data_IF_038719656354
#
_entry.id   IF_038719656354
#
_cell.length_a   1.000
_cell.length_b   1.000
_cell.length_c   1.000
_cell.angle_alpha   90.00
_cell.angle_beta   90.00
_cell.angle_gamma   90.00
#
_symmetry.space_group_name_H-M   'P 1'
#
loop_
_entity.id
_entity.type
_entity.pdbx_description
1 polymer ?
#
# COMPACT_ATOMS: atom_id res chain seq x y z
N UNK A 1 -45.21 -30.75 84.03
CA UNK A 1 -43.89 -31.35 83.25
C UNK A 1 -44.05 -30.73 81.74
N UNK A 2 -43.20 -29.26 81.42
CA UNK A 2 -42.95 -29.10 80.00
C UNK A 2 -42.06 -29.36 79.41
N UNK A 3 -42.06 -29.84 78.33
CA UNK A 3 -40.81 -30.20 77.50
C UNK A 3 -40.64 -29.30 76.43
N UNK A 4 -39.98 -28.41 76.24
CA UNK A 4 -39.62 -27.54 75.30
C UNK A 4 -38.77 -27.61 74.37
N UNK A 5 -39.24 -28.08 73.01
CA UNK A 5 -38.34 -28.61 71.92
C UNK A 5 -37.80 -27.20 71.20
N UNK A 6 -36.30 -27.27 71.04
CA UNK A 6 -35.59 -26.59 70.20
C UNK A 6 -35.35 -26.95 69.30
N UNK A 7 -36.13 -26.23 68.09
CA UNK A 7 -36.17 -25.92 66.38
C UNK A 7 -34.48 -24.82 66.34
N UNK A 8 -33.58 -25.80 65.66
CA UNK A 8 -32.26 -25.47 65.32
C UNK A 8 -32.69 -24.98 64.06
N UNK A 9 -32.75 -23.99 63.56
CA UNK A 9 -32.66 -23.72 61.68
C UNK A 9 -31.55 -23.69 61.47
N UNK A 10 -30.86 -24.38 59.94
CA UNK A 10 -29.91 -24.51 59.71
C UNK A 10 -29.99 -23.44 58.52
N UNK A 11 -29.34 -22.04 58.70
CA UNK A 11 -29.07 -21.44 57.41
C UNK A 11 -28.16 -21.50 56.74
N UNK A 12 -28.51 -22.15 55.24
CA UNK A 12 -27.35 -22.55 54.48
C UNK A 12 -27.25 -20.85 53.39
N UNK A 13 -26.28 -20.10 53.85
CA UNK A 13 -25.35 -19.21 53.21
C UNK A 13 -24.71 -19.75 51.85
N UNK A 14 -25.92 -19.62 50.51
CA UNK A 14 -25.12 -19.78 49.66
C UNK A 14 -24.29 -18.78 49.04
N UNK A 15 -23.32 -19.19 49.19
CA UNK A 15 -22.03 -17.99 48.98
C UNK A 15 -21.70 -18.37 47.55
N UNK A 16 -22.72 -17.15 46.56
CA UNK A 16 -22.14 -17.09 45.17
C UNK A 16 -20.97 -16.72 44.49
N UNK A 17 -20.07 -17.49 44.32
CA UNK A 17 -18.70 -17.33 44.16
C UNK A 17 -18.82 -16.47 42.60
N UNK A 18 -18.50 -15.87 42.37
CA UNK A 18 -18.78 -14.60 41.37
C UNK A 18 -17.19 -15.28 40.62
N UNK A 19 -17.24 -16.43 39.68
CA UNK A 19 -16.31 -16.96 38.79
C UNK A 19 -15.96 -15.62 38.47
N UNK A 20 -15.05 -15.10 38.07
CA UNK A 20 -13.83 -14.06 37.74
C UNK A 20 -14.20 -14.50 35.95
N UNK A 21 -14.96 -13.72 34.99
CA UNK A 21 -14.29 -14.20 33.69
C UNK A 21 -12.99 -13.97 33.43
N UNK A 22 -12.26 -14.89 33.59
CA UNK A 22 -10.98 -15.00 33.09
C UNK A 22 -10.34 -14.13 31.56
N UNK A 23 -10.17 -13.26 31.88
CA UNK A 23 -9.48 -12.54 30.60
C UNK A 23 -8.93 -13.34 30.39
N UNK A 24 -8.72 -14.10 28.11
CA UNK A 24 -8.18 -14.31 27.94
C UNK A 24 -6.38 -14.13 28.30
N UNK A 25 -5.86 -15.27 28.65
CA UNK A 25 -4.06 -15.13 29.20
C UNK A 25 -3.87 -15.37 28.01
N UNK A 26 -2.32 -14.40 27.90
CA UNK A 26 -1.38 -15.10 26.45
C UNK A 26 -1.04 -16.00 27.06
N UNK A 27 -0.49 -16.97 25.89
CA UNK A 27 -0.55 -18.37 25.95
C UNK A 27 1.49 -17.89 25.50
N UNK A 28 2.46 -17.28 26.30
CA UNK A 28 4.03 -16.86 26.58
C UNK A 28 4.74 -18.57 26.19
N UNK A 29 4.19 -19.39 26.40
CA UNK A 29 5.11 -20.44 26.42
C UNK A 29 4.46 -21.67 25.30
N UNK A 30 3.82 -21.14 24.18
CA UNK A 30 3.97 -22.22 22.97
C UNK A 30 5.07 -21.78 22.14
N UNK A 31 5.68 -23.75 22.13
CA UNK A 31 6.48 -24.20 21.45
C UNK A 31 6.35 -23.94 19.75
N UNK A 32 6.97 -22.87 18.82
CA UNK A 32 7.00 -22.41 17.79
C UNK A 32 8.60 -23.19 17.36
N UNK A 33 9.29 -23.09 17.68
CA UNK A 33 10.53 -23.41 17.34
C UNK A 33 10.98 -24.39 16.08
N UNK A 34 10.45 -24.91 15.55
CA UNK A 34 10.38 -25.66 14.59
C UNK A 34 9.69 -24.78 13.27
N UNK A 35 9.22 -23.67 13.58
CA UNK A 35 9.44 -22.44 12.57
C UNK A 35 10.34 -21.87 11.84
N UNK A 36 10.65 -21.17 10.93
CA UNK A 36 11.82 -20.01 10.84
C UNK A 36 11.61 -19.29 9.72
N UNK A 37 11.61 -17.83 10.30
CA UNK A 37 10.95 -16.67 9.52
C UNK A 37 11.66 -17.11 7.55
N UNK A 38 10.83 -16.47 6.92
CA UNK A 38 11.17 -16.39 5.46
C UNK A 38 12.35 -15.97 5.26
N UNK A 39 12.70 -14.85 6.16
CA UNK A 39 14.20 -14.41 5.49
C UNK A 39 15.35 -14.81 6.14
N UNK A 40 15.28 -16.24 7.22
CA UNK A 40 16.02 -16.47 8.00
C UNK A 40 16.54 -17.99 7.20
N UNK A 41 15.43 -18.20 6.33
CA UNK A 41 15.67 -19.62 5.67
C UNK A 41 16.15 -19.41 4.42
N UNK A 42 16.17 -17.96 4.06
CA UNK A 42 17.28 -18.09 2.88
C UNK A 42 16.89 -19.47 1.59
N UNK A 43 17.91 -20.14 1.84
CA UNK A 43 18.25 -21.12 0.38
C UNK A 43 17.82 -22.34 1.29
N UNK A 44 17.49 -22.31 2.69
CA UNK A 44 16.53 -24.01 3.25
C UNK A 44 15.39 -23.68 2.84
N UNK A 45 15.32 -25.07 3.51
CA UNK A 45 13.30 -25.26 3.22
C UNK A 45 12.40 -25.38 4.22
N UNK A 46 11.32 -25.05 4.05
CA UNK A 46 9.89 -25.37 5.13
C UNK A 46 9.19 -26.37 4.25
N UNK A 47 9.36 -27.73 4.88
CA UNK A 47 8.48 -29.04 4.36
C UNK A 47 8.65 -28.69 2.71
N UNK A 48 9.79 -29.25 1.89
CA UNK A 48 10.36 -29.15 0.48
C UNK A 48 10.60 -27.74 -0.23
N UNK A 49 9.79 -26.22 0.25
CA UNK A 49 9.58 -25.17 -0.46
C UNK A 49 10.61 -24.59 0.19
N UNK A 50 11.41 -23.63 -0.54
CA UNK A 50 12.62 -22.69 -0.45
C UNK A 50 12.18 -21.46 0.70
N UNK A 51 13.17 -21.08 1.29
CA UNK A 51 12.67 -19.68 2.12
C UNK A 51 13.02 -18.27 1.13
N UNK A 52 13.12 -17.58 1.94
CA UNK A 52 13.86 -15.91 1.43
C UNK A 52 12.20 -15.24 0.91
N UNK A 53 12.17 -14.07 1.05
CA UNK A 53 11.42 -13.45 0.23
C UNK A 53 10.94 -13.19 -0.98
N UNK A 54 11.74 -14.14 -2.15
CA UNK A 54 11.85 -13.92 -3.60
C UNK A 54 12.71 -14.85 -3.69
N UNK A 55 12.28 -15.32 -5.38
CA UNK A 55 13.01 -16.49 -6.32
C UNK A 55 14.48 -16.76 -5.60
N UNK A 56 14.70 -18.09 -5.35
CA UNK A 56 16.18 -18.87 -5.39
C UNK A 56 16.25 -18.38 -3.85
N UNK A 57 15.48 -18.41 -2.61
CA UNK A 57 16.10 -17.73 -1.54
C UNK A 57 16.27 -16.61 -1.30
N UNK A 58 16.44 -15.80 -1.99
CA UNK A 58 16.54 -14.20 -1.88
C UNK A 58 15.81 -13.09 -0.98
N UNK A 59 16.57 -12.76 -0.33
CA UNK A 59 15.84 -11.37 0.76
C UNK A 59 15.61 -10.35 -0.53
N UNK A 60 17.01 -9.91 -1.58
CA UNK A 60 16.52 -8.83 -1.86
C UNK A 60 16.01 -9.15 -3.21
N UNK A 61 14.82 -8.25 -3.97
CA UNK A 61 14.23 -8.33 -4.82
C UNK A 61 14.83 -8.38 -6.28
N UNK A 62 14.41 -9.19 -7.35
CA UNK A 62 15.64 -9.42 -8.64
C UNK A 62 15.66 -7.86 -9.12
N UNK A 63 16.42 -7.76 -9.76
CA UNK A 63 16.74 -6.72 -11.01
C UNK A 63 15.52 -6.18 -11.41
N UNK A 64 15.20 -6.77 -12.47
CA UNK A 64 14.11 -6.73 -13.44
C UNK A 64 12.92 -6.12 -12.38
N UNK A 65 12.36 -6.95 -11.58
CA UNK A 65 11.48 -6.41 -11.04
C UNK A 65 11.43 -5.16 -10.19
N UNK A 66 12.44 -4.76 -9.65
CA UNK A 66 12.61 -3.56 -8.87
C UNK A 66 12.89 -2.12 -9.44
N UNK A 67 13.80 -2.50 -10.86
CA UNK A 67 13.48 -1.57 -11.87
C UNK A 67 12.28 -1.27 -12.50
N UNK A 68 11.36 -2.17 -12.47
CA UNK A 68 10.05 -1.98 -12.98
C UNK A 68 9.12 -1.43 -11.96
N UNK A 69 9.81 -1.46 -10.88
CA UNK A 69 8.73 -1.15 -9.47
C UNK A 69 8.96 0.14 -9.28
N UNK A 70 10.67 0.86 -9.66
CA UNK A 70 10.97 1.86 -9.27
C UNK A 70 10.37 3.23 -10.25
N UNK A 71 9.95 2.19 -11.40
CA UNK A 71 9.86 3.29 -13.05
C UNK A 71 7.91 3.63 -12.60
N UNK A 72 7.66 2.48 -12.04
CA UNK A 72 6.15 2.62 -11.40
C UNK A 72 5.33 3.69 -10.21
N UNK A 73 7.01 3.76 -9.53
CA UNK A 73 6.80 4.51 -8.41
C UNK A 73 6.79 5.62 -8.69
N UNK A 74 7.71 6.29 -9.90
CA UNK A 74 7.18 7.85 -10.60
C UNK A 74 5.91 7.83 -11.07
N UNK A 75 5.49 7.35 -11.70
CA UNK A 75 4.09 7.40 -12.45
C UNK A 75 3.19 7.67 -10.75
N UNK A 76 3.33 7.58 -9.92
CA UNK A 76 2.41 8.03 -8.20
C UNK A 76 2.67 9.87 -8.45
N UNK A 77 1.72 10.80 -8.66
CA UNK A 77 1.34 12.23 -8.86
C UNK A 77 0.17 12.42 -8.20
N UNK A 78 -0.09 13.28 -7.73
CA UNK A 78 -0.73 13.84 -7.18
C UNK A 78 -1.77 14.29 -8.20
N UNK A 79 -3.29 13.61 -8.14
CA UNK A 79 -4.37 13.63 -8.94
C UNK A 79 -5.81 14.52 -8.58
N UNK A 80 -6.45 15.18 -8.62
CA UNK A 80 -7.86 15.80 -8.43
C UNK A 80 -8.59 14.40 -8.06
N UNK A 81 -9.66 15.28 -7.84
CA UNK A 81 -10.60 14.17 -7.73
C UNK A 81 -11.86 13.03 -8.54
N UNK A 82 -10.77 13.86 -9.89
CA UNK A 82 -11.08 12.80 -11.15
C UNK A 82 -10.34 12.29 -11.53
N UNK A 83 -8.99 12.04 -11.33
CA UNK A 83 -8.01 11.28 -11.43
C UNK A 83 -6.64 12.15 -12.57
N UNK A 84 -7.25 13.56 -12.67
CA UNK A 84 -6.14 13.80 -13.41
C UNK A 84 -4.76 14.87 -13.13
N UNK A 85 -4.11 14.71 -13.18
CA UNK A 85 -2.97 15.67 -12.52
C UNK A 85 -3.09 16.64 -11.89
N UNK A 86 -2.93 16.86 -11.18
CA UNK A 86 -3.36 18.41 -10.30
C UNK A 86 -1.83 18.88 -9.47
N UNK A 87 -1.20 19.69 -9.94
CA UNK A 87 0.11 19.65 -9.36
C UNK A 87 -0.03 20.89 -7.78
N UNK A 88 -1.52 21.37 -7.93
CA UNK A 88 -1.44 22.70 -6.44
C UNK A 88 -2.34 21.97 -5.29
N UNK A 89 -3.54 21.35 -5.98
CA UNK A 89 -4.52 20.91 -4.78
C UNK A 89 -4.10 19.41 -5.19
N UNK A 90 -3.72 18.27 -5.75
CA UNK A 90 -3.94 17.15 -6.06
C UNK A 90 -3.67 15.98 -5.00
N UNK A 91 -3.77 14.73 -4.93
CA UNK A 91 -2.95 14.34 -3.76
C UNK A 91 -3.21 12.73 -4.03
N UNK A 92 -1.98 12.44 -3.61
CA UNK A 92 -1.50 10.51 -3.52
C UNK A 92 -2.53 9.61 -2.82
N UNK A 93 -3.07 9.27 -3.24
CA UNK A 93 -3.74 8.17 -2.34
C UNK A 93 -2.75 6.82 -2.02
N UNK A 94 -2.62 6.80 -0.58
CA UNK A 94 -1.83 5.67 -0.12
C UNK A 94 -3.08 5.16 0.88
N UNK A 95 -3.57 3.94 1.13
CA UNK A 95 -4.76 3.04 1.45
C UNK A 95 -3.63 1.79 2.23
N UNK A 96 -4.26 1.52 3.80
CA UNK A 96 -4.25 0.69 4.32
C UNK A 96 -5.43 -0.58 3.68
N UNK A 97 -5.73 -1.73 3.35
CA UNK A 97 -7.07 -2.69 3.36
C UNK A 97 -6.02 -3.94 4.20
N UNK A 98 -7.25 -4.36 5.02
CA UNK A 98 -6.80 -5.28 5.47
C UNK A 98 -8.02 -5.75 6.61
N UNK A 99 -7.63 -6.61 7.73
CA UNK A 99 -8.10 -6.20 9.10
C UNK A 99 -8.06 -5.76 10.24
N UNK A 100 -8.46 -5.87 11.52
CA UNK A 100 -8.10 -5.06 13.01
C UNK A 100 -6.39 -4.87 12.92
N UNK A 101 -6.00 -6.29 12.83
CA UNK A 101 -4.38 -5.81 13.10
C UNK A 101 -3.48 -5.05 12.07
N UNK A 102 -4.24 -4.60 10.68
CA UNK A 102 -3.94 -4.07 9.21
C UNK A 102 -3.75 -2.31 10.15
N UNK A 103 -5.19 -2.25 10.39
CA UNK A 103 -5.71 -0.93 10.72
C UNK A 103 -4.93 -0.37 11.85
N UNK A 104 -4.55 -1.54 13.07
CA UNK A 104 -3.95 -1.00 13.90
C UNK A 104 -2.28 -0.52 13.97
N UNK A 105 -2.04 -1.52 13.09
CA UNK A 105 -0.30 -0.82 12.76
C UNK A 105 -0.05 0.21 11.71
N UNK A 106 -1.28 0.15 10.75
CA UNK A 106 -1.25 1.61 9.82
C UNK A 106 -1.52 3.14 10.77
N UNK A 107 -2.36 2.63 11.70
CA UNK A 107 -2.38 4.20 12.17
C UNK A 107 -1.51 4.64 12.89
N UNK A 108 -0.75 3.71 13.79
CA UNK A 108 0.34 4.13 14.13
C UNK A 108 1.86 4.64 13.28
N UNK A 109 2.09 3.96 12.18
CA UNK A 109 2.81 4.47 10.90
C UNK A 109 2.16 6.02 10.45
N UNK A 110 0.85 5.85 10.30
CA UNK A 110 0.37 7.13 9.67
C UNK A 110 0.71 8.17 10.10
N UNK A 111 0.18 7.82 12.08
CA UNK A 111 0.59 9.14 12.89
C UNK A 111 2.64 8.93 13.44
N UNK A 112 3.49 8.81 12.64
CA UNK A 112 4.63 8.82 12.69
C UNK A 112 5.05 9.50 11.59
N UNK A 113 4.51 9.11 9.84
CA UNK A 113 4.39 9.49 8.89
C UNK A 113 3.88 11.14 8.53
N UNK A 114 3.23 11.74 9.49
CA UNK A 114 2.39 12.88 9.10
C UNK A 114 2.75 13.59 10.32
N UNK A 115 4.10 12.91 11.19
CA UNK A 115 5.09 13.94 12.06
C UNK A 115 6.35 14.28 11.34
N UNK A 116 6.76 13.39 10.02
CA UNK A 116 7.75 13.42 9.78
C UNK A 116 7.98 14.59 8.87
N UNK A 117 8.65 15.57 8.59
CA UNK A 117 8.56 16.99 7.16
C UNK A 117 9.40 16.30 5.97
N UNK A 118 10.06 14.59 6.01
CA UNK A 118 10.61 14.29 4.85
C UNK A 118 9.65 13.63 4.29
N UNK A 119 8.31 13.58 4.43
CA UNK A 119 7.47 12.79 3.79
C UNK A 119 6.98 13.66 2.50
N UNK A 120 5.88 12.93 1.66
CA UNK A 120 5.52 13.66 0.75
C UNK A 120 4.50 14.71 1.24
N UNK A 121 3.97 15.89 1.37
CA UNK A 121 2.89 16.52 1.86
C UNK A 121 1.65 16.22 0.60
N UNK A 122 1.64 15.89 -0.44
CA UNK A 122 0.69 15.31 -1.61
C UNK A 122 -0.18 14.20 -0.92
N UNK A 123 1.22 13.47 0.09
CA UNK A 123 0.20 11.92 0.28
C UNK A 123 -0.51 11.72 0.87
N UNK A 124 -1.98 11.37 1.00
CA UNK A 124 -2.99 10.64 2.13
C UNK A 124 -2.86 9.52 2.54
N UNK A 125 -2.76 9.36 3.37
CA UNK A 125 -2.43 7.77 4.16
C UNK A 125 -4.19 8.08 4.85
N UNK A 126 -4.58 6.66 4.18
CA UNK A 126 -6.23 6.36 4.77
C UNK A 126 -6.22 4.75 5.17
N UNK A 127 -6.69 4.87 6.57
CA UNK A 127 -6.75 3.00 7.28
C UNK A 127 -8.53 3.21 6.75
N UNK A 128 -8.09 2.37 5.27
CA UNK A 128 -9.10 1.18 5.05
C UNK A 128 -9.81 0.02 5.99
N UNK A 129 -9.31 -0.03 6.39
CA UNK A 129 -9.39 -1.82 7.05
C UNK A 129 -10.10 -2.01 8.07
N UNK A 130 -10.94 -2.90 7.86
CA UNK A 130 -12.12 -3.52 7.92
C UNK A 130 -12.32 -4.71 9.33
N UNK A 131 -12.43 -4.52 10.29
CA UNK A 131 -12.28 -5.16 11.13
C UNK A 131 -13.03 -6.60 11.30
N UNK A 132 -12.79 -7.58 11.50
CA UNK A 132 -12.83 -8.85 10.95
C UNK A 132 -13.30 -9.71 9.54
N UNK A 133 -12.48 -8.92 9.14
CA UNK A 133 -12.97 -9.02 6.97
C UNK A 133 -11.68 -9.22 6.41
N UNK A 134 -11.80 -10.60 6.02
CA UNK A 134 -11.04 -11.19 5.26
C UNK A 134 -11.31 -11.37 3.82
N UNK A 135 -10.46 -11.69 2.61
CA UNK A 135 -10.07 -11.75 1.17
C UNK A 135 -11.60 -12.31 0.83
N UNK A 136 -12.47 -13.17 1.37
CA UNK A 136 -14.04 -13.29 0.62
C UNK A 136 -14.38 -12.33 0.72
N UNK A 137 -14.75 -11.30 1.77
CA UNK A 137 -15.45 -10.02 1.73
C UNK A 137 -14.92 -9.35 0.50
N UNK A 138 -13.50 -9.06 0.39
CA UNK A 138 -13.00 -8.12 -0.34
C UNK A 138 -13.24 -8.24 -1.82
N UNK A 139 -12.88 -10.20 -1.96
CA UNK A 139 -13.63 -10.62 -3.61
C UNK A 139 -14.65 -10.48 -4.04
N UNK A 140 -15.65 -10.82 -3.68
CA UNK A 140 -17.19 -11.28 -3.72
C UNK A 140 -17.61 -9.68 -3.57
N UNK A 141 -17.61 -9.00 -4.72
CA UNK A 141 -18.32 -7.51 -4.71
C UNK A 141 -19.82 -7.09 -5.44
N UNK A 142 -20.15 -8.49 -5.30
CA UNK A 142 -21.56 -8.81 -5.56
C UNK A 142 -22.13 -8.78 -4.51
N UNK A 143 -22.21 -9.72 -3.46
CA UNK A 143 -22.71 -10.04 -2.68
C UNK A 143 -22.29 -9.05 -0.91
N UNK A 144 -21.07 -8.77 -1.05
CA UNK A 144 -20.21 -8.01 -0.35
C UNK A 144 -19.85 -6.70 -0.51
N UNK A 145 -20.42 -6.30 -1.51
CA UNK A 145 -19.90 -5.03 -2.28
C UNK A 145 -20.22 -4.10 -1.18
N UNK A 146 -21.11 -3.91 -0.13
CA UNK A 146 -20.89 -2.91 0.79
C UNK A 146 -19.79 -2.25 1.80
N UNK A 147 -18.96 -3.43 1.78
CA UNK A 147 -17.60 -3.36 2.13
C UNK A 147 -16.63 -2.48 0.89
N UNK A 148 -17.05 -2.24 -0.16
CA UNK A 148 -16.34 -1.44 -0.69
C UNK A 148 -17.08 -0.09 -0.85
N UNK A 149 -18.42 0.03 -1.11
CA UNK A 149 -19.01 1.20 -1.47
C UNK A 149 -19.88 1.82 0.24
N UNK A 150 -19.57 1.27 1.09
CA UNK A 150 -19.81 1.63 2.21
C UNK A 150 -18.76 1.91 3.37
N UNK A 151 -18.18 0.76 3.58
CA UNK A 151 -17.27 1.02 4.20
C UNK A 151 -15.66 1.87 3.89
N UNK A 152 -15.26 1.09 3.23
CA UNK A 152 -13.97 1.58 2.33
C UNK A 152 -14.05 3.02 1.84
N UNK A 153 -15.27 3.23 1.34
CA UNK A 153 -15.86 4.82 0.48
C UNK A 153 -15.95 5.67 1.73
N UNK A 154 -16.40 5.19 2.93
CA UNK A 154 -16.88 6.40 4.00
C UNK A 154 -15.22 6.98 4.41
N UNK A 155 -14.44 6.05 4.66
CA UNK A 155 -12.95 6.23 5.36
C UNK A 155 -12.02 7.01 3.94
N UNK A 156 -12.25 6.77 3.04
CA UNK A 156 -11.89 7.90 1.74
C UNK A 156 -12.61 9.04 1.70
N UNK A 157 -13.81 9.04 1.58
CA UNK A 157 -14.86 10.25 2.73
C UNK A 157 -14.27 11.50 3.22
N UNK A 158 -14.38 10.08 4.10
CA UNK A 158 -13.58 11.43 5.54
C UNK A 158 -12.57 11.54 5.32
N UNK A 159 -11.24 11.27 4.76
CA UNK A 159 -10.25 11.77 3.83
C UNK A 159 -10.39 12.71 3.07
N UNK A 160 -11.04 12.85 2.84
CA UNK A 160 -11.37 13.88 1.16
C UNK A 160 -10.45 13.51 0.31
N UNK A 161 -10.67 12.35 -0.31
CA UNK A 161 -10.06 11.71 -1.39
C UNK A 161 -11.18 10.59 -1.72
N UNK A 162 -10.95 10.52 -3.39
CA UNK A 162 -11.75 9.62 -4.43
C UNK A 162 -10.49 8.32 -4.86
N UNK A 163 -11.79 7.28 -5.26
CA UNK A 163 -10.90 6.24 -5.63
C UNK A 163 -9.75 6.80 -6.52
N UNK A 164 -10.25 7.28 -7.66
CA UNK A 164 -9.48 7.90 -8.77
C UNK A 164 -7.86 8.29 -8.18
N UNK A 165 -8.02 8.94 -6.87
CA UNK A 165 -6.39 9.47 -6.48
C UNK A 165 -5.69 8.31 -5.74
N UNK A 166 -6.43 7.12 -5.34
CA UNK A 166 -5.82 5.91 -4.94
C UNK A 166 -4.73 5.31 -6.00
N UNK A 167 -3.57 5.66 -5.22
CA UNK A 167 -2.48 5.13 -6.46
C UNK A 167 -1.57 4.39 -5.52
N UNK A 168 -1.50 3.92 -4.25
CA UNK A 168 -0.81 2.97 -3.48
C UNK A 168 -1.33 2.07 -2.69
N UNK A 169 -1.45 0.87 -2.32
CA UNK A 169 -2.18 -0.16 -1.39
C UNK A 169 -0.83 -0.80 -0.08
N UNK A 170 -1.18 -0.69 0.85
CA UNK A 170 -0.84 -1.93 1.80
C UNK A 170 -1.73 -2.81 2.63
N UNK A 171 -1.29 -3.43 2.04
CA UNK A 171 -2.22 -5.12 2.16
C UNK A 171 -1.86 -5.90 2.88
N UNK A 172 -2.44 -5.96 4.48
CA UNK A 172 -2.08 -7.67 5.38
C UNK A 172 -3.91 -7.72 6.06
N UNK A 173 -3.68 -9.01 5.07
CA UNK A 173 -5.12 -9.96 5.24
C UNK A 173 -4.88 -11.57 4.80
N UNK A 174 -5.37 -12.06 5.19
CA UNK A 174 -5.97 -13.89 5.21
C UNK A 174 -7.02 -13.98 4.74
N UNK A 175 -7.87 -15.03 4.40
CA UNK A 175 -8.85 -16.26 4.38
C UNK A 175 -9.53 -16.19 6.27
N UNK A 176 -10.72 -15.69 6.13
CA UNK A 176 -11.57 -16.59 7.22
C UNK A 176 -12.44 -17.57 7.17
N UNK A 177 -12.47 -17.96 6.02
CA UNK A 177 -13.73 -19.29 5.91
C UNK A 177 -12.49 -20.67 5.49
N UNK A 178 -11.46 -20.36 5.22
CA UNK A 178 -10.63 -21.66 4.28
C UNK A 178 -10.42 -22.89 5.71
N UNK A 179 -11.48 -23.79 5.45
CA UNK A 179 -12.00 -25.21 6.18
C UNK A 179 -10.31 -26.10 6.33
N UNK A 180 -9.90 -26.17 5.42
CA UNK A 180 -8.48 -26.89 5.28
C UNK A 180 -7.05 -25.88 5.63
N UNK A 181 -6.83 -26.17 7.01
CA UNK A 181 -5.80 -25.72 7.77
C UNK A 181 -4.21 -26.59 7.41
N UNK A 182 -4.06 -27.26 6.53
CA UNK A 182 -2.73 -28.03 6.11
C UNK A 182 -1.51 -27.18 5.18
N UNK A 183 -0.40 -27.42 5.44
CA UNK A 183 0.74 -27.26 4.26
C UNK A 183 0.42 -28.44 3.51
N UNK A 184 0.78 -28.00 2.01
CA UNK A 184 0.76 -27.07 1.41
C UNK A 184 -0.74 -25.93 1.50
N UNK A 185 -1.81 -26.93 1.15
CA UNK A 185 -3.21 -26.31 1.21
C UNK A 185 -3.57 -24.75 0.87
N UNK A 186 -3.90 -24.49 2.66
CA UNK A 186 -4.16 -23.15 3.64
C UNK A 186 -3.00 -22.42 2.45
N UNK A 187 -1.41 -21.93 2.76
CA UNK A 187 -0.97 -20.79 1.93
C UNK A 187 -1.12 -20.65 0.46
N UNK A 188 -1.36 -21.74 -0.70
CA UNK A 188 -2.39 -21.99 -1.88
C UNK A 188 -3.27 -21.44 -1.93
N UNK A 189 -4.49 -21.72 -1.19
CA UNK A 189 -5.88 -21.27 -1.22
C UNK A 189 -5.59 -19.79 -0.83
N UNK A 190 -4.90 -19.35 -0.11
CA UNK A 190 -4.92 -17.91 0.35
C UNK A 190 -4.02 -17.10 -0.37
N UNK A 191 -3.34 -17.82 -1.43
CA UNK A 191 -2.56 -17.19 -2.82
C UNK A 191 -3.20 -17.06 -3.93
N UNK A 192 -4.10 -17.97 -4.35
CA UNK A 192 -5.06 -17.93 -5.11
C UNK A 192 -6.36 -16.99 -5.48
N UNK A 193 -6.42 -16.62 -3.56
CA UNK A 193 -7.44 -15.30 -3.21
C UNK A 193 -7.28 -14.45 -3.19
N UNK A 194 -5.63 -13.88 -3.07
CA UNK A 194 -5.00 -12.75 -3.21
C UNK A 194 -4.88 -12.57 -4.75
N UNK A 195 -4.70 -13.49 -5.57
CA UNK A 195 -4.56 -13.63 -7.13
C UNK A 195 -5.91 -12.69 -7.62
N UNK A 196 -7.10 -13.37 -7.09
CA UNK A 196 -8.45 -13.08 -7.55
C UNK A 196 -8.86 -11.71 -6.89
N UNK A 197 -7.93 -11.05 -6.15
CA UNK A 197 -8.42 -9.97 -5.49
C UNK A 197 -7.80 -8.84 -6.59
N UNK A 198 -6.62 -9.14 -6.72
CA UNK A 198 -6.13 -8.12 -7.85
C UNK A 198 -6.92 -7.31 -8.65
N UNK A 199 -7.57 -7.78 -9.76
CA UNK A 199 -8.37 -7.32 -10.82
C UNK A 199 -10.01 -6.51 -9.99
N UNK A 200 -10.05 -6.77 -8.72
CA UNK A 200 -11.15 -6.00 -8.28
C UNK A 200 -10.41 -4.80 -7.66
N UNK A 201 -9.41 -4.76 -7.34
CA UNK A 201 -8.30 -3.35 -6.70
C UNK A 201 -8.30 -2.55 -7.80
N UNK A 202 -8.34 -2.98 -9.39
CA UNK A 202 -7.70 -2.23 -10.27
C UNK A 202 -9.35 -1.87 -10.77
N UNK A 203 -10.30 -2.55 -10.28
CA UNK A 203 -11.65 -2.00 -10.89
C UNK A 203 -12.40 -1.38 -9.62
N UNK A 204 -11.93 -0.70 -8.60
CA UNK A 204 -12.13 -0.02 -7.52
C UNK A 204 -10.94 1.05 -7.27
N UNK A 205 -9.86 0.77 -7.85
CA UNK A 205 -9.24 1.81 -7.79
C UNK A 205 -8.46 1.84 -9.09
N UNK A 206 -8.97 2.81 -10.13
CA UNK A 206 -8.42 2.69 -11.53
C UNK A 206 -7.04 3.00 -11.74
N UNK A 207 -6.15 4.24 -10.61
CA UNK A 207 -5.39 4.76 -11.11
C UNK A 207 -4.35 3.73 -10.19
N UNK A 208 -4.60 3.29 -9.43
CA UNK A 208 -3.87 1.85 -8.27
C UNK A 208 -2.20 1.52 -9.92
N UNK A 209 -1.02 1.85 -8.70
CA UNK A 209 -0.22 1.66 -9.41
C UNK A 209 0.89 0.36 -8.37
N UNK A 210 0.80 0.41 -7.30
CA UNK A 210 2.03 -0.56 -6.64
C UNK A 210 0.90 -1.31 -5.39
N UNK A 211 1.01 -2.17 -5.22
CA UNK A 211 0.22 -2.94 -3.86
C UNK A 211 1.42 -3.54 -3.38
N UNK A 212 1.86 -3.31 -1.98
CA UNK A 212 2.67 -3.43 -0.89
C UNK A 212 1.89 -4.49 0.08
N UNK A 213 2.47 -5.84 0.08
CA UNK A 213 1.84 -7.01 1.34
C UNK A 213 2.84 -7.08 1.93
N UNK A 214 2.38 -7.51 3.26
CA UNK A 214 2.50 -7.96 4.27
C UNK A 214 2.20 -9.21 4.65
N UNK A 215 2.44 -10.51 5.32
CA UNK A 215 2.28 -11.53 6.43
C UNK A 215 1.30 -10.87 7.34
N UNK A 216 0.99 -11.75 8.35
CA UNK A 216 0.84 -11.38 9.93
C UNK A 216 2.43 -11.43 10.56
N UNK A 217 2.17 -10.57 11.57
CA UNK A 217 2.80 -10.66 12.37
C UNK A 217 3.18 -12.39 13.20
N UNK A 218 3.36 -12.40 14.44
CA UNK A 218 3.52 -13.78 15.33
C UNK A 218 1.98 -13.93 15.65
N UNK A 219 1.69 -14.88 15.65
CA UNK A 219 0.44 -15.95 16.44
C UNK A 219 0.73 -16.36 16.89
N UNK A 220 1.47 -16.91 17.68
CA UNK A 220 1.65 -18.11 18.84
C UNK A 220 1.39 -17.89 19.96
N UNK A 221 1.24 -16.77 20.73
CA UNK A 221 0.85 -16.05 21.44
C UNK A 221 -1.11 -16.30 21.89
N UNK A 222 -1.50 -16.67 20.49
CA UNK A 222 -2.98 -16.51 20.19
C UNK A 222 -3.47 -17.27 21.73
N UNK A 223 -4.95 -17.01 22.13
CA UNK A 223 -5.83 -18.40 23.09
C UNK A 223 -6.43 -19.54 21.83
N UNK A 224 -5.77 -20.84 21.58
CA UNK A 224 -5.62 -21.62 20.73
C UNK A 224 -7.78 -21.95 21.07
N UNK A 225 -8.47 -21.61 22.19
CA UNK A 225 -10.01 -21.88 22.43
C UNK A 225 -10.50 -20.98 22.34
N UNK A 226 -10.53 -19.52 20.96
CA UNK A 226 -11.25 -18.21 21.00
C UNK A 226 -11.66 -18.79 19.15
N UNK A 227 -12.89 -19.24 19.19
CA UNK A 227 -13.28 -19.21 17.91
C UNK A 227 -12.90 -18.32 16.93
N UNK A 228 -12.89 -18.10 15.28
CA UNK A 228 -12.28 -17.84 14.68
C UNK A 228 -10.91 -17.19 14.67
N UNK A 229 -9.62 -17.77 15.67
CA UNK A 229 -8.75 -17.30 15.72
C UNK A 229 -7.38 -18.54 14.43
N UNK A 230 -7.75 -19.21 14.19
CA UNK A 230 -7.81 -20.64 13.69
C UNK A 230 -6.81 -20.36 12.32
N UNK A 231 -6.81 -19.57 11.72
CA UNK A 231 -6.22 -18.88 10.64
C UNK A 231 -5.79 -17.59 11.12
N UNK A 232 -5.09 -17.47 11.62
CA UNK A 232 -4.26 -16.11 12.54
C UNK A 232 -3.28 -16.53 13.65
N UNK A 233 -3.52 -18.28 14.04
CA UNK A 233 -2.64 -18.54 15.27
C UNK A 233 -1.74 -19.46 14.55
N UNK A 234 -0.69 -20.07 15.41
CA UNK A 234 0.63 -20.68 14.69
C UNK A 234 0.05 -22.09 14.54
N UNK A 235 0.59 -22.87 13.08
CA UNK A 235 1.50 -22.25 12.06
C UNK A 235 0.69 -21.03 10.90
N UNK A 236 -0.77 -21.13 11.14
CA UNK A 236 -1.32 -20.60 10.04
C UNK A 236 -0.98 -18.94 9.99
N UNK A 237 -0.57 -18.06 10.62
CA UNK A 237 -0.02 -16.72 10.88
C UNK A 237 1.58 -17.16 9.84
N UNK A 238 2.53 -17.87 10.49
CA UNK A 238 3.25 -18.22 9.74
C UNK A 238 3.08 -18.73 8.06
N UNK A 239 2.25 -19.44 7.62
CA UNK A 239 1.98 -20.19 6.81
C UNK A 239 1.03 -18.53 5.62
N UNK A 240 0.16 -17.77 6.50
CA UNK A 240 0.21 -16.44 5.64
C UNK A 240 1.46 -15.90 5.25
N UNK A 241 2.58 -15.84 5.57
CA UNK A 241 3.54 -14.94 4.85
C UNK A 241 4.26 -15.77 3.52
N UNK A 242 4.07 -17.31 3.48
CA UNK A 242 4.34 -17.96 2.19
C UNK A 242 3.19 -17.65 1.56
N UNK A 243 2.07 -17.52 1.53
CA UNK A 243 1.04 -17.15 0.47
C UNK A 243 1.53 -15.77 -0.37
N UNK A 244 2.15 -14.83 0.96
CA UNK A 244 2.52 -13.51 0.26
C UNK A 244 3.66 -13.55 -0.71
N UNK A 245 4.79 -14.61 -0.64
CA UNK A 245 5.95 -14.73 -1.05
C UNK A 245 5.48 -15.67 -2.60
N UNK A 246 4.89 -16.72 -2.32
CA UNK A 246 3.94 -17.58 -3.64
C UNK A 246 3.44 -16.52 -4.72
N UNK A 247 2.34 -15.08 -4.27
CA UNK A 247 2.04 -14.23 -4.98
C UNK A 247 2.85 -13.87 -5.53
N UNK A 248 3.74 -12.87 -4.78
CA UNK A 248 5.21 -12.35 -5.35
C UNK A 248 6.09 -13.00 -6.40
N UNK A 249 6.39 -13.88 -6.30
CA UNK A 249 7.00 -15.00 -7.08
C UNK A 249 5.89 -15.20 -8.25
N UNK A 250 4.90 -15.85 -8.11
CA UNK A 250 4.34 -15.82 -9.91
C UNK A 250 4.70 -14.48 -10.47
N UNK A 251 3.89 -13.23 -9.71
CA UNK A 251 4.27 -12.51 -10.65
C UNK A 251 5.37 -12.41 -11.14
N UNK A 252 6.66 -12.40 -10.22
CA UNK A 252 7.58 -12.18 -10.82
C UNK A 252 8.17 -13.44 -12.14
N UNK A 253 7.32 -14.29 -12.26
CA UNK A 253 8.11 -15.33 -13.10
C UNK A 253 6.94 -15.01 -13.96
N UNK A 254 6.06 -14.41 -14.30
CA UNK A 254 5.47 -13.72 -15.20
C UNK A 254 3.88 -14.77 -15.25
N UNK A 255 2.92 -14.90 -14.32
CA UNK A 255 1.84 -15.34 -14.53
C UNK A 255 0.88 -14.45 -14.89
N UNK A 256 0.08 -15.00 -15.77
CA UNK A 256 -0.72 -14.30 -16.99
C UNK A 256 -1.89 -13.35 -16.06
N UNK A 257 -2.24 -13.98 -14.91
CA UNK A 257 -3.28 -13.42 -14.30
C UNK A 257 -2.73 -11.99 -13.17
N UNK A 258 -1.06 -12.48 -12.79
CA UNK A 258 -1.05 -10.82 -12.46
C UNK A 258 0.14 -10.18 -13.54
N UNK A 259 -0.38 -9.99 -14.73
CA UNK A 259 0.30 -8.70 -15.85
C UNK A 259 -0.39 -7.47 -15.24
N UNK A 260 0.95 -6.78 -14.83
CA UNK A 260 0.92 -5.40 -14.53
C UNK A 260 1.14 -4.39 -15.00
N UNK A 261 1.07 -4.63 -16.18
CA UNK A 261 1.53 -3.38 -17.22
C UNK A 261 0.64 -4.04 -18.49
N UNK A 262 0.48 -3.08 -19.38
CA UNK A 262 -0.03 -3.11 -21.28
C UNK A 262 -1.37 -3.29 -20.98
N UNK A 263 -1.64 -3.50 -21.96
CA UNK A 263 -2.96 -3.35 -22.31
C UNK A 263 -3.82 -4.78 -21.88
N UNK A 264 -3.22 -5.58 -21.62
CA UNK A 264 -3.50 -7.01 -20.81
C UNK A 264 -3.72 -6.85 -19.19
N UNK A 265 -2.99 -5.59 -18.39
CA UNK A 265 -3.27 -5.84 -16.92
C UNK A 265 -3.92 -6.42 -16.67
N UNK A 266 -3.67 -7.05 -15.59
CA UNK A 266 -4.53 -7.68 -14.73
C UNK A 266 -4.76 -7.25 -12.96
N UNK A 267 -3.60 -6.57 -12.74
CA UNK A 267 -3.12 -6.33 -11.52
C UNK A 267 -2.05 -5.51 -11.39
N UNK A 268 -2.12 -4.51 -10.08
CA UNK A 268 -0.72 -3.68 -9.74
C UNK A 268 0.84 -4.42 -9.77
N UNK A 269 1.60 -3.62 -9.75
CA UNK A 269 2.98 -4.19 -9.13
C UNK A 269 3.27 -4.91 -7.84
N UNK A 270 3.43 -5.61 -7.62
CA UNK A 270 3.45 -6.51 -6.50
C UNK A 270 4.68 -6.14 -5.90
N UNK A 271 4.86 -5.81 -4.45
CA UNK A 271 5.97 -6.37 -3.80
C UNK A 271 5.76 -6.47 -2.40
N UNK A 272 6.28 -7.20 -1.76
CA UNK A 272 6.86 -7.55 -0.26
C UNK A 272 6.82 -6.03 0.94
N UNK A 273 5.92 -5.65 1.39
CA UNK A 273 5.76 -4.81 2.03
C UNK A 273 7.10 -4.95 3.43
N UNK A 274 7.12 -4.31 4.78
CA UNK A 274 8.11 -4.99 5.48
C UNK A 274 7.24 -6.37 6.10
N UNK A 275 8.07 -6.71 6.19
CA UNK A 275 8.09 -8.51 6.89
C UNK A 275 8.25 -8.26 8.38
N UNK A 276 6.85 -8.83 8.69
CA UNK A 276 6.88 -8.50 10.28
C UNK A 276 6.81 -9.92 11.39
N UNK A 277 6.90 -11.54 10.62
CA UNK A 277 6.86 -12.56 11.23
C UNK A 277 7.96 -12.51 11.86
N UNK A 278 8.01 -12.71 13.20
CA UNK A 278 9.45 -13.31 14.44
C UNK A 278 8.57 -14.02 14.96
N UNK A 279 9.67 -15.09 15.60
CA UNK A 279 8.80 -16.25 16.09
C UNK A 279 9.65 -16.49 17.64
N UNK A 280 8.33 -15.23 17.81
CA UNK A 280 7.41 -15.05 19.65
C UNK A 280 9.17 -14.32 19.70
N UNK A 281 9.75 -14.52 21.07
CA UNK A 281 10.93 -14.10 21.31
C UNK A 281 12.29 -13.85 20.79
N UNK A 282 12.41 -15.26 20.36
CA UNK A 282 13.11 -15.52 19.15
C UNK A 282 13.65 -14.16 18.29
N UNK A 283 14.52 -13.91 18.39
CA UNK A 283 14.95 -13.11 17.59
C UNK A 283 15.01 -13.47 15.62
N UNK A 284 14.98 -12.73 14.69
CA UNK A 284 15.45 -13.19 13.57
C UNK A 284 16.52 -12.74 13.75
N UNK A 285 17.67 -13.77 12.74
CA UNK A 285 18.95 -13.50 12.77
C UNK A 285 19.07 -12.69 11.71
N UNK A 286 18.42 -12.03 10.48
CA UNK A 286 18.81 -11.20 9.23
C UNK A 286 18.24 -9.49 9.50
N UNK A 287 16.91 -9.25 10.58
CA UNK A 287 16.83 -7.76 11.10
C UNK A 287 16.89 -8.13 12.39
N UNK A 288 16.81 -9.10 13.60
CA UNK A 288 17.34 -8.76 14.50
C UNK A 288 15.47 -8.34 15.40
N UNK A 289 14.14 -9.18 14.32
CA UNK A 289 12.49 -8.85 14.77
C UNK A 289 12.70 -9.70 16.08
N UNK A 290 11.77 -9.54 16.59
CA UNK A 290 11.36 -10.12 17.73
C UNK A 290 9.69 -9.65 18.37
N UNK A 291 9.10 -10.45 18.94
CA UNK A 291 7.50 -10.34 19.31
C UNK A 291 7.71 -10.22 21.10
N UNK A 292 7.87 -9.03 21.99
CA UNK A 292 7.61 -9.53 23.26
C UNK A 292 6.36 -9.83 23.94
N UNK A 293 5.74 -11.55 24.35
CA UNK A 293 4.51 -11.16 25.07
C UNK A 293 3.81 -10.95 25.81
N UNK A 294 4.75 -10.11 26.62
CA UNK A 294 4.37 -9.36 27.62
C UNK A 294 4.03 -7.85 27.32
N UNK A 295 4.17 -7.49 26.32
CA UNK A 295 5.20 -5.99 26.30
C UNK A 295 4.37 -5.71 24.79
N UNK A 296 4.26 -6.93 23.71
CA UNK A 296 3.90 -6.53 22.47
C UNK A 296 2.58 -6.45 22.37
N UNK A 297 1.88 -7.62 22.91
CA UNK A 297 0.46 -8.28 22.84
C UNK A 297 -0.27 -7.78 24.12
N UNK A 298 -1.59 -7.60 23.80
CA UNK A 298 -2.63 -7.37 24.83
C UNK A 298 -3.43 -9.00 25.45
N UNK A 299 -2.84 -9.00 27.08
CA UNK A 299 -3.81 -10.31 27.34
C UNK A 299 -4.99 -10.41 26.98
N UNK A 300 -6.07 -8.85 27.06
CA UNK A 300 -6.94 -8.97 26.19
C UNK A 300 -7.72 -9.00 25.24
N UNK A 301 -6.78 -8.99 24.61
CA UNK A 301 -6.58 -8.80 23.08
C UNK A 301 -7.07 -10.56 22.23
N UNK A 302 -6.75 -11.69 23.15
CA UNK A 302 -6.52 -12.57 22.42
C UNK A 302 -5.46 -13.43 22.27
N UNK A 303 -4.79 -12.80 22.93
CA UNK A 303 -3.09 -12.61 22.05
C UNK A 303 -2.70 -12.53 20.99
N UNK A 304 -3.30 -12.14 19.57
CA UNK A 304 -2.89 -11.80 18.49
C UNK A 304 -3.14 -9.89 18.41
N UNK A 305 -3.76 -9.33 19.49
CA UNK A 305 -3.86 -8.27 18.97
C UNK A 305 -2.62 -7.42 19.87
N UNK A 306 -1.93 -6.35 19.30
CA UNK A 306 -0.83 -5.61 19.83
C UNK A 306 -1.19 -4.74 21.04
N UNK A 307 -0.89 -4.75 21.78
CA UNK A 307 -0.46 -3.14 22.86
C UNK A 307 -0.38 -2.52 21.90
N UNK A 308 -0.65 -1.09 22.69
CA UNK A 308 0.12 0.33 22.70
C UNK A 308 1.20 0.15 22.39
N UNK A 309 2.62 -0.39 22.84
CA UNK A 309 4.03 -0.89 22.62
C UNK A 309 3.96 -1.25 21.54
N UNK A 310 3.50 -2.92 21.29
CA UNK A 310 3.55 -3.30 19.84
C UNK A 310 2.98 -2.83 18.78
N UNK A 311 2.15 -2.33 18.96
CA UNK A 311 1.29 -0.93 17.32
C UNK A 311 2.40 -0.24 17.05
N UNK A 312 2.83 0.81 17.93
CA UNK A 312 4.17 1.62 18.09
C UNK A 312 5.24 0.95 17.46
N UNK A 313 5.74 -0.30 17.81
CA UNK A 313 7.14 -0.72 16.76
C UNK A 313 6.70 -1.34 15.44
N UNK A 314 5.31 -1.62 15.25
CA UNK A 314 5.03 -2.17 13.99
C UNK A 314 4.56 -1.12 13.00
N UNK A 315 4.36 -0.21 13.23
CA UNK A 315 3.90 1.43 12.86
C UNK A 315 5.56 1.69 12.61
N UNK A 316 6.52 1.96 13.44
CA UNK A 316 7.93 2.57 13.17
C UNK A 316 8.32 2.00 11.79
N UNK A 317 8.49 0.31 12.05
CA UNK A 317 8.82 -0.85 10.81
C UNK A 317 8.61 -0.42 9.82
N UNK A 318 7.04 -0.22 9.35
CA UNK A 318 6.11 0.13 8.19
C UNK A 318 6.63 1.72 8.01
N UNK A 319 6.79 2.16 9.15
CA UNK A 319 7.31 3.67 8.41
C UNK A 319 8.91 3.82 7.79
N UNK A 320 9.89 2.94 8.43
CA UNK A 320 11.03 2.76 8.11
C UNK A 320 11.47 1.90 6.57
N UNK A 321 10.41 1.23 6.31
CA UNK A 321 10.35 -0.16 5.53
C UNK A 321 10.35 1.32 4.02
N UNK A 322 8.81 2.20 4.34
CA UNK A 322 8.62 3.29 3.04
C UNK A 322 9.76 4.15 2.90
N UNK A 323 10.24 4.31 3.83
CA UNK A 323 11.31 5.49 3.71
C UNK A 323 12.92 4.97 2.92
N UNK A 324 12.97 3.72 3.21
CA UNK A 324 14.09 3.17 2.49
C UNK A 324 14.14 2.28 1.31
N UNK A 325 12.82 1.42 1.07
CA UNK A 325 12.37 0.73 -0.13
C UNK A 325 12.28 2.07 -1.57
N UNK A 326 13.27 1.64 -2.32
CA UNK A 326 13.88 2.03 -3.67
C UNK A 326 12.76 2.26 -4.32
N UNK A 327 12.23 1.68 -4.42
CA UNK A 327 10.57 1.75 -5.55
C UNK A 327 9.24 1.93 -4.50
N UNK A 328 9.31 2.61 -3.43
CA UNK A 328 8.84 3.20 -2.56
C UNK A 328 9.16 5.41 -2.16
N UNK A 329 10.58 5.00 -1.78
CA UNK A 329 11.27 6.53 -1.53
C UNK A 329 10.75 7.89 -2.22
N UNK A 330 10.69 7.09 -3.76
CA UNK A 330 10.25 8.09 -4.52
C UNK A 330 9.04 8.63 -4.49
N UNK A 331 8.10 7.97 -4.22
CA UNK A 331 6.73 8.58 -4.00
C UNK A 331 6.21 8.73 -2.41
N UNK A 332 7.13 8.68 -1.45
CA UNK A 332 6.62 8.79 -0.03
C UNK A 332 7.19 9.44 0.85
N UNK A 333 8.74 10.01 -0.50
CA UNK A 333 9.27 11.16 0.55
C UNK A 333 8.82 12.62 -0.52
N UNK A 334 9.29 13.46 0.24
CA UNK A 334 9.24 14.85 -0.62
C UNK A 334 10.74 14.48 -1.78
N UNK A 335 9.84 15.56 -2.70
CA UNK A 335 10.88 15.57 -4.01
C UNK A 335 10.16 16.93 -4.34
N UNK A 336 10.95 18.18 -5.05
CA UNK A 336 10.32 19.18 -5.64
C UNK A 336 9.53 18.77 -6.70
N UNK A 337 9.15 17.81 -7.34
CA UNK A 337 7.52 17.44 -8.07
C UNK A 337 6.60 17.31 -7.16
N UNK A 338 6.41 17.70 -6.15
CA UNK A 338 5.28 17.73 -4.48
C UNK A 338 4.98 19.38 -3.80
N UNK A 339 5.98 20.14 -4.49
CA UNK A 339 6.25 21.65 -3.95
C UNK A 339 4.64 22.05 -4.12
N UNK A 340 3.67 21.87 -5.02
CA UNK A 340 2.49 22.71 -4.81
C UNK A 340 1.52 21.97 -4.06
N UNK A 341 2.18 21.28 -2.91
CA UNK A 341 1.25 20.21 -2.08
C UNK A 341 1.88 20.75 -0.95
N UNK A 342 2.91 21.51 -0.76
CA UNK A 342 3.64 22.32 0.53
C UNK A 342 2.56 23.59 0.72
N UNK A 343 2.45 23.93 1.89
CA UNK A 343 1.41 24.81 2.25
C UNK A 343 2.50 26.08 2.41
N UNK A 344 3.79 25.89 2.59
CA UNK A 344 4.26 27.01 3.01
C UNK A 344 5.04 27.62 1.43
N UNK A 345 5.07 26.36 0.39
CA UNK A 345 5.63 27.17 -1.02
C UNK A 345 4.47 27.24 -2.28
N UNK A 346 3.51 26.82 -1.51
CA UNK A 346 2.23 26.57 -2.74
C UNK A 346 1.71 28.26 -3.76
N UNK A 347 1.78 29.03 -2.57
CA UNK A 347 1.25 30.49 -2.60
C UNK A 347 2.21 31.00 -3.83
N UNK A 348 3.56 30.75 -3.45
CA UNK A 348 4.84 30.88 -4.34
C UNK A 348 4.62 30.55 -5.48
N UNK A 349 4.33 29.14 -5.58
CA UNK A 349 4.30 28.05 -6.63
C UNK A 349 2.95 28.28 -8.01
N UNK A 350 2.07 28.63 -7.10
CA UNK A 350 0.54 28.86 -7.71
C UNK A 350 0.32 30.01 -8.63
N UNK A 351 1.45 31.21 -8.06
CA UNK A 351 1.31 32.82 -8.79
C UNK A 351 2.14 32.29 -9.39
N UNK A 352 3.48 31.90 -9.67
CA UNK A 352 4.37 31.68 -10.23
C UNK A 352 3.43 30.77 -11.53
N UNK A 353 2.85 29.68 -11.22
CA UNK A 353 2.19 28.91 -12.35
C UNK A 353 0.96 30.24 -13.10
N UNK A 354 0.86 30.71 -12.77
CA UNK A 354 -0.47 32.06 -13.12
C UNK A 354 -0.15 33.27 -13.73
N UNK A 355 1.30 33.63 -13.42
CA UNK A 355 2.11 34.17 -13.77
C UNK A 355 2.42 34.29 -15.09
N UNK A 356 2.91 32.63 -15.66
CA UNK A 356 3.68 32.30 -16.84
C UNK A 356 2.42 31.88 -17.54
N UNK A 357 1.57 32.40 -18.48
CA UNK A 357 0.54 32.07 -19.42
C UNK A 357 1.51 31.46 -21.02
N UNK A 358 1.81 30.23 -20.49
CA UNK A 358 2.39 28.94 -21.68
C UNK A 358 0.73 28.61 -22.36
N UNK A 359 1.05 28.83 -23.41
CA UNK A 359 -0.02 28.71 -24.21
C UNK A 359 0.60 27.63 -25.74
N UNK A 360 -0.54 26.54 -25.99
CA UNK A 360 -0.04 25.32 -26.92
C UNK A 360 -0.98 25.55 -27.54
N UNK A 361 -0.78 25.96 -28.95
CA UNK A 361 -1.97 26.30 -29.64
C UNK A 361 -1.75 25.96 -31.54
N UNK A 362 -2.76 25.44 -32.54
CA UNK A 362 -4.03 24.22 -32.32
C UNK A 362 -3.80 23.86 -31.34
N UNK A 363 -4.82 23.65 -30.06
CA UNK A 363 -4.74 22.13 -29.32
C UNK A 363 -6.36 21.50 -29.62
N UNK A 364 -6.89 21.02 -30.43
CA UNK A 364 -6.01 19.62 -30.89
C UNK A 364 -4.94 20.30 -31.99
N UNK A 365 -4.11 19.77 -32.29
CA UNK A 365 -2.88 20.25 -33.28
C UNK A 365 -3.02 19.15 -34.37
N UNK A 366 -2.61 19.54 -36.16
CA UNK A 366 -2.60 18.98 -37.23
C UNK A 366 -1.80 19.93 -37.88
N UNK A 367 -1.01 19.12 -38.42
CA UNK A 367 0.38 19.50 -39.03
C UNK A 367 1.60 20.05 -38.33
N UNK A 368 0.76 20.84 -37.57
CA UNK A 368 1.88 21.67 -35.92
C UNK A 368 0.69 22.56 -35.12
N UNK A 369 1.86 22.79 -34.35
CA UNK A 369 1.32 23.62 -33.09
C UNK A 369 2.19 24.75 -32.44
N UNK A 370 2.19 25.96 -32.10
CA UNK A 370 2.68 26.99 -31.35
C UNK A 370 2.53 26.83 -29.86
N UNK A 371 4.27 27.03 -29.40
CA UNK A 371 4.01 27.10 -27.75
C UNK A 371 4.41 28.85 -27.74
N UNK A 372 3.29 29.72 -26.99
CA UNK A 372 3.62 31.18 -27.26
C UNK A 372 3.45 31.02 -25.15
N UNK A 373 4.65 32.30 -25.05
CA UNK A 373 4.72 32.83 -23.67
C UNK A 373 5.18 34.52 -23.79
N UNK A 374 4.49 35.02 -22.59
CA UNK A 374 4.75 36.60 -22.83
C UNK A 374 5.95 36.88 -21.67
N UNK A 375 6.14 35.57 -20.78
CA UNK A 375 6.98 35.48 -19.90
C UNK A 375 8.27 34.84 -20.22
N UNK A 376 8.11 33.89 -21.18
CA UNK A 376 9.82 33.04 -20.86
C UNK A 376 10.14 33.34 -22.83
N UNK A 377 12.24 32.99 -22.08
CA UNK A 377 12.77 33.69 -23.61
C UNK A 377 13.22 31.89 -23.81
N UNK A 378 12.73 31.45 -24.81
CA UNK A 378 12.59 30.19 -25.74
C UNK A 378 14.24 30.00 -25.84
N UNK A 379 14.77 31.11 -26.09
CA UNK A 379 16.39 30.50 -26.70
C UNK A 379 17.10 29.82 -25.26
N UNK A 380 17.16 29.89 -24.11
CA UNK A 380 17.16 29.37 -22.79
C UNK A 380 16.31 28.30 -22.63
N UNK A 381 15.23 28.24 -23.38
CA UNK A 381 14.51 26.87 -22.60
C UNK A 381 14.84 25.55 -23.45
N UNK A 382 14.93 24.38 -22.46
CA UNK A 382 14.96 23.30 -23.08
C UNK A 382 13.21 22.25 -23.18
N UNK A 383 12.80 22.04 -24.44
CA UNK A 383 11.32 21.68 -24.96
C UNK A 383 11.27 19.82 -25.10
N UNK A 384 11.05 19.62 -24.64
CA UNK A 384 10.66 17.77 -24.78
C UNK A 384 9.10 17.61 -24.99
N UNK A 385 9.32 16.85 -25.48
CA UNK A 385 7.53 16.00 -25.63
C UNK A 385 7.33 14.92 -25.51
N UNK A 386 6.65 13.85 -24.51
CA UNK A 386 6.12 12.68 -24.35
C UNK A 386 4.79 12.41 -24.52
N UNK A 387 4.80 11.04 -24.82
CA UNK A 387 3.38 10.24 -25.68
C UNK A 387 2.85 9.77 -24.13
N UNK A 388 1.83 9.75 -24.66
CA UNK A 388 0.71 9.13 -23.15
C UNK A 388 1.31 8.43 -22.28
N UNK A 389 2.34 7.07 -22.78
CA UNK A 389 2.85 6.13 -21.62
C UNK A 389 4.45 7.19 -21.52
N UNK A 390 4.45 8.19 -21.07
CA UNK A 390 5.73 9.14 -20.78
C UNK A 390 6.64 8.64 -21.46
N UNK A 391 7.25 8.20 -22.76
CA UNK A 391 8.50 7.87 -23.25
C UNK A 391 8.68 9.44 -23.95
N UNK A 392 9.94 10.00 -24.07
CA UNK A 392 10.23 10.64 -24.90
C UNK A 392 10.16 10.80 -26.40
N UNK A 393 9.68 11.46 -26.62
CA UNK A 393 9.43 11.52 -28.52
C UNK A 393 10.83 12.14 -28.86
N UNK A 394 10.92 12.11 -29.96
CA UNK A 394 12.13 13.13 -31.12
C UNK A 394 10.84 14.15 -31.54
N UNK A 395 11.84 15.34 -31.34
CA UNK A 395 11.03 16.55 -31.41
C UNK A 395 11.45 17.20 -32.37
N UNK A 396 10.60 17.67 -33.48
CA UNK A 396 11.66 18.47 -34.94
C UNK A 396 11.57 19.61 -34.55
N UNK A 397 12.69 20.03 -34.63
CA UNK A 397 13.45 21.25 -34.85
C UNK A 397 12.45 22.59 -34.67
N UNK A 398 12.75 23.11 -34.06
CA UNK A 398 11.93 24.21 -33.36
C UNK A 398 12.04 25.58 -34.11
N UNK A 399 11.16 26.21 -35.10
CA UNK A 399 11.01 27.48 -35.27
C UNK A 399 10.85 28.80 -34.72
N UNK A 400 11.77 29.70 -34.03
CA UNK A 400 11.41 30.55 -33.53
C UNK A 400 10.82 31.78 -33.95
N UNK A 401 9.73 32.54 -33.56
CA UNK A 401 9.38 33.77 -34.05
C UNK A 401 8.80 34.73 -32.62
N UNK A 402 8.83 35.82 -33.35
CA UNK A 402 8.37 36.70 -32.32
C UNK A 402 9.12 37.70 -31.04
N UNK A 403 10.38 37.63 -31.30
CA UNK A 403 11.84 38.09 -30.11
C UNK A 403 11.76 36.77 -29.29
N UNK A 404 11.66 35.40 -29.70
CA UNK A 404 11.48 34.44 -28.86
C UNK A 404 10.77 33.90 -28.07
N UNK A 405 9.30 34.56 -28.32
CA UNK A 405 8.42 34.56 -27.46
C UNK A 405 7.07 33.10 -27.81
N UNK A 406 7.48 32.84 -29.34
CA UNK A 406 6.96 31.67 -29.64
C UNK A 406 7.99 30.95 -30.51
N UNK A 407 7.37 29.60 -29.85
CA UNK A 407 8.09 28.66 -30.82
C UNK A 407 7.10 27.73 -31.87
N UNK A 408 7.17 27.31 -33.30
CA UNK A 408 6.91 26.11 -33.98
C UNK A 408 6.94 25.36 -34.50
N UNK A 409 6.36 24.38 -33.97
CA UNK A 409 7.08 22.87 -33.99
C UNK A 409 5.90 22.54 -35.39
N UNK A 410 6.65 21.65 -36.31
CA UNK A 410 6.26 20.63 -36.93
C UNK A 410 5.85 19.28 -36.85
N UNK A 411 4.54 18.74 -36.31
CA UNK A 411 4.39 17.72 -35.50
C UNK A 411 3.47 16.97 -37.03
N UNK A 412 3.43 17.27 -38.12
CA UNK A 412 2.77 16.36 -39.22
C UNK A 412 3.19 14.86 -39.44
N UNK A 413 4.58 14.28 -39.15
CA UNK A 413 5.11 12.89 -38.69
C UNK A 413 4.52 12.33 -37.74
N UNK A 414 3.88 12.81 -36.53
CA UNK A 414 3.85 12.35 -35.64
C UNK A 414 2.13 11.32 -35.61
N UNK A 415 2.31 10.66 -34.82
CA UNK A 415 0.85 9.79 -34.67
C UNK A 415 -0.24 10.72 -34.23
N UNK A 416 -1.49 10.40 -34.30
CA UNK A 416 -2.63 11.17 -33.64
C UNK A 416 -2.44 10.49 -32.26
N UNK A 417 -2.84 11.39 -31.06
CA UNK A 417 -2.92 11.10 -29.87
C UNK A 417 -2.61 12.00 -28.49
N UNK A 418 -2.40 11.51 -27.40
CA UNK A 418 -2.25 12.76 -26.39
C UNK A 418 -0.63 12.73 -25.97
N UNK A 419 -0.07 13.41 -25.76
CA UNK A 419 1.35 14.26 -25.35
C UNK A 419 1.40 15.17 -24.46
N UNK A 420 2.13 15.40 -23.84
CA UNK A 420 2.61 15.68 -22.78
C UNK A 420 4.09 16.96 -23.29
N UNK A 421 3.73 18.74 -23.69
CA UNK A 421 4.70 19.00 -23.58
C UNK A 421 5.41 19.47 -22.54
N UNK A 422 7.00 19.36 -22.45
CA UNK A 422 7.49 19.48 -21.33
C UNK A 422 8.45 20.65 -21.55
N UNK A 423 8.44 21.90 -20.90
CA UNK A 423 9.36 23.22 -21.13
C UNK A 423 9.95 23.85 -19.64
N UNK A 424 11.84 23.31 -20.47
CA UNK A 424 12.79 23.44 -19.04
C UNK A 424 13.12 24.53 -18.92
N UNK A 425 13.57 25.54 -18.44
CA UNK A 425 14.05 26.62 -18.10
C UNK A 425 15.00 26.64 -16.73
N UNK A 426 16.23 27.49 -16.37
CA UNK A 426 17.14 27.03 -15.51
C UNK A 426 16.50 27.11 -14.28
N UNK A 427 15.22 28.18 -13.89
CA UNK A 427 14.25 28.37 -12.58
C UNK A 427 12.96 27.41 -12.73
N UNK A 428 12.35 26.49 -14.00
CA UNK A 428 11.23 26.29 -14.07
C UNK A 428 11.06 24.90 -14.95
N UNK A 429 9.82 24.42 -14.72
CA UNK A 429 9.67 23.14 -15.70
C UNK A 429 7.92 24.12 -15.56
N UNK A 430 7.78 23.67 -17.01
CA UNK A 430 6.17 23.70 -17.36
C UNK A 430 5.76 22.50 -18.18
N UNK A 431 4.24 22.12 -18.09
CA UNK A 431 3.82 20.77 -19.04
C UNK A 431 3.06 21.45 -19.38
N UNK A 432 2.49 21.43 -20.20
CA UNK A 432 1.16 21.56 -21.44
C UNK A 432 0.88 20.10 -22.12
N UNK A 433 -0.60 19.93 -21.74
CA UNK A 433 -1.25 18.79 -22.65
C UNK A 433 -1.11 19.62 -24.17
N UNK A 434 -0.84 18.12 -25.06
CA UNK A 434 -0.71 18.22 -26.25
C UNK A 434 -1.71 17.61 -26.63
N UNK A 435 -3.06 17.95 -28.03
CA UNK A 435 -3.36 16.37 -28.97
C UNK A 435 -3.40 16.47 -29.75
N UNK A 436 -2.19 15.65 -30.52
CA UNK A 436 -2.27 15.83 -32.12
C UNK A 436 -3.65 14.62 -32.60
N UNK A 437 -4.15 15.67 -33.91
CA UNK A 437 -5.10 15.20 -34.67
C UNK A 437 -4.87 15.02 -36.26
N UNK A 438 -5.38 14.11 -36.78
CA UNK A 438 -5.15 13.72 -38.53
C UNK A 438 -6.54 14.35 -39.20
#
# INVERSE_FOLDING_TARGET
>A
MNRTVFHLVFVILLSLSTIPKTLGQLQCENDTSYLRSLIDLKTATYLDFQGGLYPNGANIMPYAHNAAGMNIARQVLPLDSLGNLDLIDGKAGFICLGASTAGNAFNHFKSVADADPTVNPCLKLVNCAVGAKGLEIMIDTVVNGWYWDTDVMSDLIDANLSRQQVQVIWLMVTSRIDTILTWPYQPFSVTAKYEALMPVLLAKFPNLKQVYLSGFNYGGYADPTKEFYEMIIEPSSYWNNWSVKFLIENQIEGDTDLIYSGPARKSAWLAWGPHLWADGMRANVTDGLKWNCAIDYKPDGGGYHMSNEGKEKEGKIIFEYFKHAPFAADWFLYKPRWIGCDPELKEEFADALVQEKVSVFPNPANGGFAIYSTTLDFEQAHIQLFNALGQLMDLPEPTMENNNQTIRINCSTMSAGNYIVVITTKNQCISQPLIISR
#
